data_IF_666463643293
#
_entry.id   IF_666463643293
#
_cell.length_a   1.000
_cell.length_b   1.000
_cell.length_c   1.000
_cell.angle_alpha   90.00
_cell.angle_beta   90.00
_cell.angle_gamma   90.00
#
_symmetry.space_group_name_H-M   'P 1'
#
loop_
_entity.id
_entity.type
_entity.pdbx_description
1 polymer ?
#
# COMPACT_ATOMS: atom_id res chain seq x y z
N UNK A 1 -10.05 -9.27 6.85
CA UNK A 1 -11.12 -9.78 5.04
C UNK A 1 -12.44 -9.41 5.90
N UNK A 2 -12.73 -9.99 6.77
CA UNK A 2 -14.32 -9.98 7.11
C UNK A 2 -14.74 -8.01 7.14
N UNK A 3 -14.26 -7.26 7.93
CA UNK A 3 -14.57 -5.94 7.69
C UNK A 3 -14.79 -5.44 6.07
N UNK A 4 -13.69 -5.88 4.83
CA UNK A 4 -13.68 -5.82 3.66
C UNK A 4 -14.97 -6.44 2.63
N UNK A 5 -15.28 -7.38 3.23
CA UNK A 5 -16.78 -7.92 3.11
C UNK A 5 -17.67 -7.20 2.99
N UNK A 6 -17.67 -6.85 4.30
CA UNK A 6 -18.94 -6.16 4.89
C UNK A 6 -19.08 -4.95 4.22
N UNK A 7 -18.03 -4.04 4.59
CA UNK A 7 -18.15 -2.97 3.62
C UNK A 7 -18.12 -2.78 2.16
N UNK A 8 -17.82 -3.92 1.52
CA UNK A 8 -17.99 -3.86 0.34
C UNK A 8 -19.08 -3.86 -0.22
N UNK A 9 -20.09 -4.77 0.68
CA UNK A 9 -21.49 -5.35 0.59
C UNK A 9 -22.16 -3.95 0.85
N UNK A 10 -21.62 -3.40 2.09
CA UNK A 10 -22.73 -2.39 2.51
C UNK A 10 -22.64 -1.00 2.12
N UNK A 11 -21.89 -0.60 1.30
CA UNK A 11 -21.30 0.81 1.14
C UNK A 11 -20.87 1.28 -0.59
N UNK A 12 -20.20 -0.21 -0.99
CA UNK A 12 -19.65 0.04 -1.85
C UNK A 12 -20.60 0.17 -3.24
N UNK A 13 -20.45 0.55 -4.45
CA UNK A 13 -21.42 0.46 -5.82
C UNK A 13 -21.89 -0.89 -5.95
N UNK A 14 -22.63 -1.23 -6.27
CA UNK A 14 -22.96 -2.43 -6.79
C UNK A 14 -21.94 -3.24 -8.03
N UNK A 15 -21.62 -2.86 -8.76
CA UNK A 15 -20.54 -3.11 -9.20
C UNK A 15 -19.45 -3.26 -9.57
N UNK A 16 -18.65 -2.11 -8.03
CA UNK A 16 -17.60 -2.72 -7.59
C UNK A 16 -17.04 -4.33 -7.20
N UNK A 17 -17.57 -5.12 -7.18
CA UNK A 17 -17.44 -6.66 -6.75
C UNK A 17 -17.14 -7.48 -7.68
N UNK A 18 -17.54 -6.84 -9.23
CA UNK A 18 -16.68 -7.91 -10.68
C UNK A 18 -15.76 -6.55 -11.03
N UNK A 19 -14.99 -5.51 -10.14
CA UNK A 19 -14.26 -4.55 -10.85
C UNK A 19 -12.82 -5.09 -10.37
N UNK A 20 -11.94 -5.52 -11.74
CA UNK A 20 -10.25 -5.73 -11.60
C UNK A 20 -9.89 -4.02 -11.03
N UNK A 21 -8.54 -4.11 -10.49
CA UNK A 21 -7.62 -3.13 -10.39
C UNK A 21 -7.58 -1.75 -11.14
N UNK A 22 -7.39 -2.20 -12.78
CA UNK A 22 -7.72 -1.22 -13.61
C UNK A 22 -8.83 -0.33 -13.92
N UNK A 23 -10.24 -1.52 -13.76
CA UNK A 23 -11.13 -0.50 -14.07
C UNK A 23 -11.26 0.04 -12.49
N UNK A 24 -11.15 -0.08 -11.07
CA UNK A 24 -11.42 0.02 -10.28
C UNK A 24 -10.93 1.65 -9.89
N UNK A 25 -9.86 1.94 -10.35
CA UNK A 25 -8.48 2.94 -10.54
C UNK A 25 -9.16 4.18 -11.00
N UNK A 26 -9.67 4.46 -12.11
CA UNK A 26 -10.51 5.95 -12.48
C UNK A 26 -11.77 5.98 -11.79
N UNK A 27 -12.78 5.16 -11.18
CA UNK A 27 -13.86 5.37 -10.75
C UNK A 27 -13.82 6.65 -9.91
N UNK A 28 -12.82 7.15 -8.83
CA UNK A 28 -13.15 8.38 -8.30
C UNK A 28 -13.25 9.41 -8.90
N UNK A 29 -12.93 9.36 -10.41
CA UNK A 29 -12.40 10.72 -11.30
C UNK A 29 -14.24 10.78 -11.62
N UNK A 30 -14.93 9.68 -11.49
CA UNK A 30 -16.01 10.11 -12.26
C UNK A 30 -17.20 10.52 -11.02
N UNK A 31 -16.92 10.86 -10.17
CA UNK A 31 -17.64 11.71 -8.72
C UNK A 31 -18.65 11.05 -8.23
N UNK A 32 -18.47 9.70 -8.52
CA UNK A 32 -20.31 8.55 -8.09
C UNK A 32 -19.50 8.34 -6.75
N UNK A 33 -18.60 8.45 -5.79
CA UNK A 33 -18.29 7.66 -4.77
C UNK A 33 -17.54 8.59 -4.11
N UNK A 34 -18.27 9.08 -2.40
CA UNK A 34 -17.31 10.25 -1.36
C UNK A 34 -16.09 9.51 -1.09
N UNK A 35 -15.70 7.90 -0.84
CA UNK A 35 -14.44 7.97 -0.61
C UNK A 35 -13.65 6.61 -1.13
N UNK A 36 -12.35 6.53 -2.30
CA UNK A 36 -11.88 5.49 -2.56
C UNK A 36 -10.84 4.80 -0.92
N UNK A 37 -11.00 3.72 -0.41
CA UNK A 37 -9.83 3.26 0.75
C UNK A 37 -8.78 2.46 -0.61
N UNK A 38 -7.80 3.02 0.04
CA UNK A 38 -6.89 2.58 -0.34
C UNK A 38 -6.04 2.60 -1.77
N UNK A 39 -6.44 4.14 -2.01
CA UNK A 39 -5.84 5.03 -3.40
C UNK A 39 -4.41 4.39 -3.77
N UNK A 40 -4.42 3.87 -5.11
CA UNK A 40 -3.10 4.16 -5.73
C UNK A 40 -2.83 5.82 -6.27
N UNK A 41 -1.61 6.14 -6.12
CA UNK A 41 -1.69 7.56 -6.44
C UNK A 41 -0.84 7.37 -8.43
N UNK A 42 -1.07 6.16 -9.02
CA UNK A 42 -0.77 6.06 -10.07
C UNK A 42 -2.39 6.69 -10.86
N UNK A 43 -3.25 6.40 -10.46
CA UNK A 43 -4.37 7.10 -10.98
C UNK A 43 -4.80 8.32 -10.67
N UNK A 44 -3.95 9.24 -9.83
CA UNK A 44 -4.17 11.05 -9.40
C UNK A 44 -4.28 11.67 -10.90
N UNK A 45 -3.13 11.28 -11.88
CA UNK A 45 -3.14 12.12 -12.58
C UNK A 45 -4.36 12.05 -14.10
N UNK A 46 -5.29 10.71 -13.70
CA UNK A 46 -6.58 10.77 -14.28
C UNK A 46 -7.79 11.65 -13.26
N UNK A 47 -7.36 12.05 -12.44
CA UNK A 47 -8.69 12.30 -11.13
C UNK A 47 -8.11 13.96 -11.25
N UNK A 48 -6.62 14.21 -12.20
CA UNK A 48 -6.94 16.05 -12.20
C UNK A 48 -7.03 16.43 -13.44
N UNK A 49 -8.02 15.86 -14.41
CA UNK A 49 -8.12 16.28 -15.66
C UNK A 49 -9.26 17.26 -15.52
N UNK A 50 -8.85 18.18 -16.62
CA UNK A 50 -10.10 19.09 -16.89
C UNK A 50 -11.17 18.81 -17.26
N UNK A 51 -12.40 19.21 -16.35
CA UNK A 51 -13.91 19.16 -17.07
C UNK A 51 -14.50 17.86 -16.35
N UNK A 52 -13.78 17.04 -15.35
CA UNK A 52 -14.02 16.40 -14.44
C UNK A 52 -15.51 16.58 -13.60
N UNK A 53 -16.32 15.34 -13.31
CA UNK A 53 -17.19 15.74 -12.05
C UNK A 53 -16.54 16.35 -11.06
N UNK A 54 -15.34 16.10 -10.64
CA UNK A 54 -14.53 15.95 -8.96
C UNK A 54 -13.53 17.17 -9.39
N UNK A 55 -13.87 17.79 -10.18
CA UNK A 55 -12.83 19.21 -10.44
C UNK A 55 -13.73 20.41 -9.90
N UNK A 56 -13.30 21.25 -9.62
CA UNK A 56 -13.84 23.01 -10.14
C UNK A 56 -13.69 23.31 -11.09
N UNK A 57 -14.36 24.59 -11.69
CA UNK A 57 -14.11 25.28 -12.73
C UNK A 57 -12.82 26.14 -13.20
N UNK A 58 -12.41 26.57 -11.66
CA UNK A 58 -10.80 27.14 -11.23
C UNK A 58 -9.77 26.29 -11.40
N UNK A 59 -9.97 24.67 -11.69
CA UNK A 59 -8.89 23.59 -12.11
C UNK A 59 -8.45 22.62 -10.60
N UNK A 60 -9.03 23.33 -9.08
CA UNK A 60 -9.11 22.65 -7.85
C UNK A 60 -9.82 21.45 -7.89
N UNK A 61 -9.11 20.58 -7.06
CA UNK A 61 -9.85 19.36 -6.96
C UNK A 61 -10.99 19.34 -5.71
N UNK A 62 -12.29 18.83 -6.10
CA UNK A 62 -13.51 18.52 -4.66
C UNK A 62 -13.48 17.44 -3.67
N UNK A 63 -11.93 17.03 -4.01
CA UNK A 63 -11.05 16.23 -3.20
C UNK A 63 -10.08 16.06 -2.47
N UNK A 64 -9.56 14.84 -1.45
CA UNK A 64 -8.09 15.37 -0.75
C UNK A 64 -7.63 14.15 -0.55
N UNK A 65 -6.43 13.81 -0.65
CA UNK A 65 -5.52 12.91 0.20
C UNK A 65 -5.64 13.03 1.73
N UNK A 66 -6.04 11.65 2.19
CA UNK A 66 -6.11 11.95 3.57
C UNK A 66 -5.29 10.24 4.34
N UNK A 67 -4.69 10.70 4.78
CA UNK A 67 -3.77 9.20 5.65
C UNK A 67 -5.31 8.03 5.93
N UNK A 68 -4.42 7.11 5.79
CA UNK A 68 -5.73 5.71 6.03
C UNK A 68 -5.72 5.66 7.15
N UNK A 69 -7.79 5.37 7.48
CA UNK A 69 -7.88 5.41 9.06
C UNK A 69 -7.77 4.06 9.48
N UNK A 70 -7.22 4.12 10.87
CA UNK A 70 -6.62 3.02 11.25
C UNK A 70 -7.88 2.30 12.30
N UNK A 71 -7.80 0.69 12.41
CA UNK A 71 -9.12 0.59 14.02
C UNK A 71 -8.32 0.72 14.98
N UNK A 72 -8.57 -0.51 16.37
CA UNK A 72 -7.86 -0.91 17.49
C UNK A 72 -6.96 -0.84 17.87
N UNK A 73 -6.38 -2.11 16.86
CA UNK A 73 -5.33 -2.95 17.03
C UNK A 73 -3.97 -2.20 16.52
N UNK A 74 -4.47 -0.94 15.80
CA UNK A 74 -3.31 0.06 15.20
C UNK A 74 -2.76 0.64 16.82
N UNK A 75 -1.54 0.70 17.06
CA UNK A 75 -0.76 1.79 18.08
C UNK A 75 0.13 2.49 17.52
N UNK A 76 0.79 3.38 18.31
CA UNK A 76 1.92 4.31 17.55
C UNK A 76 3.28 3.64 17.57
N UNK A 77 3.82 4.21 15.99
CA UNK A 77 4.91 3.39 15.32
C UNK A 77 4.44 2.31 14.23
N UNK A 78 3.36 1.95 14.46
CA UNK A 78 2.29 0.90 13.18
C UNK A 78 2.88 1.28 12.16
N UNK A 79 2.96 0.79 10.84
CA UNK A 79 2.84 1.27 9.59
C UNK A 79 1.31 1.66 9.48
N UNK A 80 0.90 2.25 8.67
CA UNK A 80 -0.51 2.63 8.26
C UNK A 80 -0.73 2.02 6.75
N UNK A 81 0.20 1.54 6.09
CA UNK A 81 -0.28 1.30 5.03
C UNK A 81 1.27 0.94 4.21
N UNK A 82 1.35 0.65 2.59
CA UNK A 82 2.19 0.32 2.00
C UNK A 82 2.31 0.94 0.89
N UNK A 83 3.80 1.08 0.36
CA UNK A 83 4.18 1.98 -1.06
C UNK A 83 4.28 0.76 -1.99
N UNK A 84 4.45 0.90 -3.02
CA UNK A 84 5.14 0.41 -4.46
C UNK A 84 6.11 1.42 -4.47
N UNK A 85 7.44 1.15 -4.21
CA UNK A 85 8.82 1.39 -4.15
C UNK A 85 9.30 0.97 -5.51
N UNK A 86 9.15 1.46 -6.51
CA UNK A 86 9.55 0.56 -7.88
C UNK A 86 11.48 1.35 -7.94
N UNK A 87 12.02 -0.28 -8.54
CA UNK A 87 13.54 -0.03 -8.06
C UNK A 87 14.01 -0.51 -9.71
N UNK A 88 14.84 0.21 -9.69
CA UNK A 88 16.03 -0.53 -11.07
C UNK A 88 16.41 -1.42 -10.72
N UNK A 89 16.47 -2.74 -11.12
CA UNK A 89 16.75 -4.12 -11.05
C UNK A 89 17.98 -4.49 -12.12
N UNK A 90 19.24 -4.56 -11.76
CA UNK A 90 20.76 -4.82 -13.10
C UNK A 90 20.84 -6.18 -12.83
N UNK A 91 20.41 -7.56 -13.28
CA UNK A 91 20.89 -8.52 -12.74
C UNK A 91 22.76 -8.92 -12.95
N UNK A 92 22.90 -9.69 -11.92
CA UNK A 92 24.51 -10.18 -11.80
C UNK A 92 24.49 -10.52 -12.97
N UNK A 93 23.82 -11.57 -13.59
CA UNK A 93 23.96 -12.58 -15.13
C UNK A 93 24.19 -11.33 -16.31
N UNK A 94 24.50 -10.33 -16.15
CA UNK A 94 24.29 -9.14 -17.23
C UNK A 94 25.52 -9.24 -17.80
N UNK A 95 25.78 -9.11 -18.76
CA UNK A 95 26.73 -8.50 -19.57
C UNK A 95 27.41 -6.76 -19.12
N UNK A 96 28.53 -6.77 -18.68
CA UNK A 96 29.19 -5.70 -18.02
C UNK A 96 29.10 -4.37 -19.03
N UNK A 97 29.04 -4.36 -20.05
CA UNK A 97 28.90 -3.80 -21.31
C UNK A 97 27.15 -2.86 -21.14
N UNK A 98 26.16 -4.00 -21.25
CA UNK A 98 25.00 -4.25 -21.25
C UNK A 98 24.63 -3.59 -19.54
N UNK A 99 25.14 -4.24 -18.84
CA UNK A 99 24.72 -3.48 -17.46
C UNK A 99 24.94 -2.11 -17.09
N UNK A 100 26.26 -1.59 -17.72
CA UNK A 100 26.94 -0.13 -18.17
C UNK A 100 25.50 0.10 -18.93
N UNK A 101 25.25 0.04 -19.55
CA UNK A 101 24.39 1.08 -20.83
C UNK A 101 22.45 0.76 -19.99
N UNK A 102 22.49 -0.13 -19.14
CA UNK A 102 21.60 0.12 -18.28
C UNK A 102 21.26 0.80 -17.47
N UNK A 103 22.91 0.89 -16.60
CA UNK A 103 22.62 1.61 -15.78
C UNK A 103 22.63 3.25 -16.01
N UNK A 104 23.17 3.37 -17.01
CA UNK A 104 23.26 5.13 -17.51
C UNK A 104 22.03 5.19 -18.42
N UNK A 105 21.06 4.41 -18.62
CA UNK A 105 19.63 4.84 -18.73
C UNK A 105 18.92 4.81 -17.63
N UNK A 106 18.73 4.30 -16.92
CA UNK A 106 18.83 4.36 -15.62
C UNK A 106 18.68 5.56 -14.97
N UNK A 107 19.83 6.15 -14.86
CA UNK A 107 20.28 7.69 -14.55
C UNK A 107 19.87 8.96 -15.15
N UNK A 108 19.11 8.51 -16.55
CA UNK A 108 18.66 9.64 -17.40
C UNK A 108 17.09 9.76 -16.86
N UNK A 109 16.90 8.33 -17.14
CA UNK A 109 15.25 8.27 -16.60
C UNK A 109 15.03 8.80 -15.54
N UNK A 110 16.16 8.64 -14.16
CA UNK A 110 15.81 9.56 -13.09
C UNK A 110 16.76 10.51 -13.19
N UNK A 111 17.11 11.16 -13.66
CA UNK A 111 17.70 12.59 -14.15
C UNK A 111 16.71 13.59 -13.56
N UNK A 112 17.39 14.97 -12.85
CA UNK A 112 15.96 15.77 -12.69
C UNK A 112 15.13 16.20 -13.38
N UNK A 113 15.85 16.84 -14.91
CA UNK A 113 15.03 17.14 -15.51
C UNK A 113 13.82 16.47 -16.19
N UNK A 114 14.03 14.90 -16.59
CA UNK A 114 13.32 13.74 -16.55
C UNK A 114 12.04 13.39 -15.80
N UNK A 115 12.93 13.58 -14.51
CA UNK A 115 11.98 13.22 -13.26
C UNK A 115 11.10 14.40 -12.74
N UNK A 116 11.15 15.75 -13.27
CA UNK A 116 10.42 16.53 -13.03
C UNK A 116 9.22 16.66 -13.95
N UNK A 117 9.37 16.93 -15.40
CA UNK A 117 8.52 16.48 -16.22
C UNK A 117 7.90 15.26 -16.17
N UNK A 118 8.33 13.93 -16.22
CA UNK A 118 7.72 12.82 -16.01
C UNK A 118 6.81 13.05 -14.89
N UNK A 119 6.97 13.50 -13.50
CA UNK A 119 6.41 13.68 -12.24
C UNK A 119 4.94 14.55 -12.10
N UNK A 120 5.52 15.52 -13.16
CA UNK A 120 4.07 16.38 -13.54
C UNK A 120 3.53 15.86 -14.67
N UNK A 121 3.39 14.67 -15.26
CA UNK A 121 2.87 14.13 -15.89
C UNK A 121 1.54 12.78 -15.11
N UNK A 122 2.44 12.15 -14.58
CA UNK A 122 1.93 11.11 -14.16
C UNK A 122 1.85 11.32 -12.63
N UNK A 123 2.03 12.04 -11.86
CA UNK A 123 2.44 12.00 -10.74
C UNK A 123 3.16 11.01 -9.75
N UNK A 124 3.54 10.59 -10.54
CA UNK A 124 4.65 9.25 -9.59
C UNK A 124 5.92 10.17 -9.77
N UNK A 125 6.16 10.17 -8.33
CA UNK A 125 7.38 10.82 -7.58
C UNK A 125 8.61 9.65 -7.59
N UNK A 126 9.53 9.91 -8.30
CA UNK A 126 10.43 9.48 -7.69
C UNK A 126 12.15 10.03 -6.75
N UNK A 127 12.21 11.71 -7.28
CA UNK A 127 13.44 12.16 -6.43
C UNK A 127 12.50 13.46 -5.34
N UNK A 128 13.52 12.99 -4.28
CA UNK A 128 13.13 14.31 -3.31
C UNK A 128 13.19 15.97 -4.18
N UNK A 129 14.39 15.76 -4.55
CA UNK A 129 14.17 17.14 -5.43
C UNK A 129 13.56 17.69 -6.27
N UNK A 130 12.18 16.86 -7.38
CA UNK A 130 11.81 16.69 -8.23
C UNK A 130 10.68 17.40 -7.02
N UNK A 131 10.00 16.61 -6.13
CA UNK A 131 8.99 17.24 -5.39
C UNK A 131 9.35 18.46 -4.79
N UNK A 132 10.23 18.87 -4.31
CA UNK A 132 10.96 20.22 -3.71
C UNK A 132 11.48 21.27 -5.01
N UNK A 133 10.98 20.53 -6.11
CA UNK A 133 10.62 21.90 -7.23
C UNK A 133 9.57 22.78 -7.08
N UNK A 134 9.78 24.23 -7.47
CA UNK A 134 9.20 25.38 -7.29
C UNK A 134 7.50 25.14 -7.94
N UNK A 135 7.73 24.42 -9.33
CA UNK A 135 6.88 23.95 -10.47
C UNK A 135 5.83 23.18 -9.22
N UNK A 136 6.02 22.62 -8.58
CA UNK A 136 5.21 21.69 -7.79
C UNK A 136 4.27 22.72 -6.53
N UNK A 137 5.63 23.62 -6.27
CA UNK A 137 4.63 24.49 -4.89
C UNK A 137 3.35 25.37 -5.72
N UNK A 138 4.00 25.50 -6.79
CA UNK A 138 2.97 26.54 -7.74
C UNK A 138 1.58 25.36 -7.71
N UNK A 139 1.21 24.05 -8.20
CA UNK A 139 1.07 23.05 -8.57
C UNK A 139 0.10 22.38 -7.53
N UNK A 140 0.35 22.22 -6.36
CA UNK A 140 -0.06 21.69 -4.74
C UNK A 140 -1.34 21.93 -4.45
N UNK A 141 -1.78 22.87 -4.96
CA UNK A 141 -3.12 23.67 -4.70
C UNK A 141 -4.25 22.38 -5.57
N UNK A 142 -3.63 22.22 -7.07
CA UNK A 142 -4.39 21.15 -7.81
C UNK A 142 -4.35 19.73 -7.53
N UNK A 143 -3.76 19.04 -6.65
CA UNK A 143 -3.33 18.24 -5.83
C UNK A 143 -3.84 17.52 -5.23
N UNK A 144 -4.73 18.00 -4.75
CA UNK A 144 -5.63 17.56 -3.19
C UNK A 144 -4.84 17.11 -2.20
N UNK A 145 -3.83 17.58 -1.84
CA UNK A 145 -2.69 17.14 -0.71
C UNK A 145 -2.03 16.41 -0.96
N UNK A 146 -1.19 15.68 -2.17
CA UNK A 146 -0.74 14.79 -2.59
C UNK A 146 0.70 15.53 -2.19
N UNK A 147 1.24 17.24 -2.83
CA UNK A 147 2.47 17.23 -2.60
C UNK A 147 2.85 17.30 -0.89
N UNK A 148 1.79 18.03 -0.43
CA UNK A 148 1.70 18.26 0.70
C UNK A 148 2.32 16.58 1.78
N UNK A 149 1.36 16.00 1.65
CA UNK A 149 1.38 14.45 1.82
C UNK A 149 3.18 14.00 1.56
N UNK A 150 3.47 14.34 0.62
CA UNK A 150 4.94 13.46 -0.05
C UNK A 150 5.84 14.54 0.44
N UNK A 151 5.64 15.43 1.12
CA UNK A 151 6.78 16.54 1.63
C UNK A 151 6.91 16.32 3.13
N UNK A 152 5.68 16.01 3.61
CA UNK A 152 5.86 15.67 5.34
C UNK A 152 6.12 14.49 5.91
N UNK A 153 6.95 14.52 6.99
CA UNK A 153 6.91 13.00 7.82
C UNK A 153 6.08 11.90 8.11
N UNK A 154 4.70 12.45 7.32
CA UNK A 154 3.74 11.19 7.45
C UNK A 154 4.11 10.01 6.06
N UNK A 155 4.67 10.07 5.13
CA UNK A 155 5.02 9.46 4.13
C UNK A 155 6.09 8.58 4.52
N UNK A 156 6.61 8.62 5.98
CA UNK A 156 7.36 7.30 6.58
C UNK A 156 6.62 6.29 7.20
N UNK A 157 5.29 6.54 7.30
CA UNK A 157 4.16 5.66 8.04
C UNK A 157 3.99 5.12 7.33
N UNK A 158 4.28 4.53 5.64
CA UNK A 158 4.20 3.79 5.08
C UNK A 158 5.03 2.78 5.25
N UNK A 159 5.07 1.09 4.71
CA UNK A 159 6.55 0.71 4.38
C UNK A 159 6.56 0.07 2.74
N UNK A 160 7.05 0.05 2.55
CA UNK A 160 7.74 -0.29 1.18
C UNK A 160 7.59 -1.38 1.51
N UNK A 161 7.82 -2.52 -0.31
CA UNK A 161 7.95 -3.91 0.09
C UNK A 161 9.39 -4.18 0.69
N UNK A 162 9.25 -4.98 1.55
CA UNK A 162 10.58 -5.63 2.62
C UNK A 162 11.10 -6.56 1.58
N UNK A 163 12.32 -6.75 1.91
CA UNK A 163 13.19 -8.04 1.20
C UNK A 163 13.45 -8.74 2.18
N UNK A 164 12.32 -9.37 3.20
CA UNK A 164 12.30 -10.60 4.29
C UNK A 164 11.86 -11.11 4.30
N UNK A 165 10.84 -10.94 3.57
CA UNK A 165 9.59 -12.36 2.94
C UNK A 165 10.01 -13.26 1.81
N UNK A 166 10.91 -14.26 2.53
CA UNK A 166 11.77 -15.65 1.93
C UNK A 166 11.25 -15.89 0.30
N UNK A 167 10.12 -16.11 0.08
CA UNK A 167 9.85 -16.16 -1.25
C UNK A 167 8.22 -15.26 -2.03
N UNK A 168 8.61 -13.57 -1.55
CA UNK A 168 7.09 -13.26 -1.99
C UNK A 168 6.53 -13.52 -3.27
N UNK A 169 6.99 -13.73 -4.19
CA UNK A 169 6.99 -14.22 -5.65
C UNK A 169 5.20 -14.65 -4.99
N UNK A 170 5.87 -16.53 -4.74
CA UNK A 170 4.94 -17.71 -4.27
C UNK A 170 4.04 -17.40 -3.36
N UNK A 171 4.11 -16.68 -2.18
CA UNK A 171 3.66 -16.26 -1.05
C UNK A 171 1.91 -15.58 -1.30
N UNK A 172 2.83 -14.73 -2.06
CA UNK A 172 1.55 -13.69 -2.59
C UNK A 172 0.71 -14.33 -3.42
N UNK A 173 0.65 -15.21 -4.12
CA UNK A 173 -0.22 -16.16 -4.69
C UNK A 173 -1.20 -16.30 -4.10
N UNK A 174 -0.53 -17.06 -3.19
CA UNK A 174 -1.76 -17.94 -2.16
C UNK A 174 -2.45 -17.02 -1.27
N UNK A 175 -2.24 -15.30 -1.11
CA UNK A 175 -2.61 -14.31 -0.40
C UNK A 175 -3.90 -14.50 -1.56
N UNK A 176 -4.09 -13.77 -3.21
CA UNK A 176 -4.74 -13.48 -3.79
C UNK A 176 -5.72 -14.59 -4.15
N UNK A 177 -5.46 -16.10 -3.63
CA UNK A 177 -6.51 -17.09 -4.00
C UNK A 177 -7.32 -17.07 -2.79
N UNK A 178 -6.78 -16.94 -1.49
CA UNK A 178 -7.23 -17.04 -0.69
C UNK A 178 -8.85 -15.92 -0.09
N UNK A 179 -8.07 -14.46 -0.60
CA UNK A 179 -9.17 -13.41 -0.82
C UNK A 179 -10.15 -13.89 -1.38
N UNK A 180 -9.62 -14.12 -2.92
CA UNK A 180 -10.93 -14.74 -3.49
C UNK A 180 -12.08 -15.68 -3.18
N UNK A 181 -11.51 -17.16 -2.43
CA UNK A 181 -12.22 -17.93 -1.97
C UNK A 181 -13.38 -17.18 -0.76
N UNK A 182 -12.94 -16.05 -0.17
CA UNK A 182 -13.61 -14.83 0.96
C UNK A 182 -14.22 -14.07 -0.27
N UNK A 183 -14.20 -13.47 -0.84
CA UNK A 183 -14.94 -12.88 -1.64
C UNK A 183 -15.79 -12.92 -2.41
N UNK A 184 -16.24 -14.16 -2.79
CA UNK A 184 -16.49 -15.08 -3.44
C UNK A 184 -17.66 -15.91 -2.93
N UNK A 185 -17.62 -15.92 -1.27
CA UNK A 185 -18.42 -16.53 -0.32
C UNK A 185 -18.00 -17.82 -0.60
N UNK A 186 -17.15 -18.28 -1.10
CA UNK A 186 -16.56 -20.07 -0.98
C UNK A 186 -16.32 -20.33 0.37
N UNK A 187 -15.47 -19.26 1.33
CA UNK A 187 -15.33 -19.39 2.35
C UNK A 187 -15.65 -18.47 3.44
N UNK A 188 -15.84 -18.77 4.72
CA UNK A 188 -15.93 -17.37 5.54
C UNK A 188 -14.37 -16.37 5.79
N UNK A 189 -14.09 -15.85 6.00
CA UNK A 189 -13.10 -14.71 6.40
C UNK A 189 -12.07 -15.53 7.04
N UNK A 190 -12.17 -16.16 8.14
CA UNK A 190 -11.84 -17.05 8.91
C UNK A 190 -11.05 -18.30 8.63
N UNK A 191 -11.87 -18.98 7.32
CA UNK A 191 -11.34 -20.09 6.69
C UNK A 191 -10.82 -20.19 5.61
N UNK A 192 -10.36 -18.75 5.26
CA UNK A 192 -9.95 -18.62 3.95
C UNK A 192 -8.37 -17.84 4.46
N UNK A 193 -8.76 -17.30 5.89
CA UNK A 193 -7.41 -16.75 6.90
C UNK A 193 -6.69 -18.16 6.92
N UNK A 194 -6.98 -19.20 7.46
CA UNK A 194 -6.72 -20.73 8.18
C UNK A 194 -6.14 -21.10 6.53
N UNK A 195 -6.60 -21.54 5.88
CA UNK A 195 -6.23 -21.91 4.74
C UNK A 195 -4.79 -21.29 4.24
N UNK A 196 -5.04 -20.08 4.18
CA UNK A 196 -3.54 -19.31 3.97
C UNK A 196 -2.64 -19.76 5.01
N UNK A 197 -2.66 -19.47 5.90
CA UNK A 197 -1.74 -19.77 7.06
C UNK A 197 -0.91 -21.29 6.54
N UNK A 198 -1.67 -22.48 6.11
CA UNK A 198 -1.36 -23.71 6.13
C UNK A 198 -0.92 -23.76 4.88
N UNK A 199 -0.92 -23.01 3.84
CA UNK A 199 -0.26 -23.58 2.59
C UNK A 199 1.06 -22.14 2.69
N UNK A 200 0.94 -21.22 3.25
CA UNK A 200 2.35 -20.31 3.19
C UNK A 200 3.37 -21.08 4.41
N UNK A 201 2.90 -21.94 5.12
CA UNK A 201 3.64 -22.86 6.31
C UNK A 201 3.97 -24.38 5.33
N UNK A 202 3.37 -24.56 4.53
CA UNK A 202 3.62 -25.51 3.65
C UNK A 202 4.73 -24.81 2.90
N UNK A 203 5.11 -23.66 2.13
CA UNK A 203 5.96 -23.51 1.64
C UNK A 203 6.92 -23.20 1.90
N UNK A 204 6.63 -22.27 3.30
CA UNK A 204 8.02 -22.18 4.25
C UNK A 204 8.77 -22.86 4.70
N UNK A 205 8.03 -24.41 4.74
CA UNK A 205 8.61 -25.64 5.61
C UNK A 205 9.76 -26.40 4.21
N UNK A 206 9.26 -25.78 2.86
CA UNK A 206 10.20 -26.86 1.68
C UNK A 206 11.41 -25.65 1.86
N UNK A 207 10.91 -24.67 1.96
CA UNK A 207 12.00 -23.46 1.71
C UNK A 207 13.20 -23.64 2.54
N UNK A 208 12.67 -24.04 3.98
CA UNK A 208 13.89 -24.29 5.03
C UNK A 208 14.69 -25.81 4.65
N UNK A 209 13.78 -26.56 4.21
CA UNK A 209 14.49 -27.97 3.96
C UNK A 209 15.17 -27.51 2.58
N UNK A 210 15.25 -27.28 1.63
CA UNK A 210 15.60 -26.60 1.07
C UNK A 210 17.24 -26.13 1.23
N UNK A 211 17.45 -25.44 2.08
CA UNK A 211 18.14 -24.55 2.57
C UNK A 211 18.98 -23.77 1.29
N UNK A 212 17.85 -23.25 0.45
CA UNK A 212 18.73 -22.48 -0.93
C UNK A 212 19.45 -20.94 -0.23
N UNK A 213 18.11 -20.19 0.55
CA UNK A 213 18.73 -19.08 1.12
C UNK A 213 19.75 -19.11 2.65
N UNK A 214 20.36 -20.46 2.86
CA UNK A 214 21.47 -20.12 3.93
C UNK A 214 20.66 -19.71 5.41
N UNK A 215 21.81 -18.56 5.57
CA UNK A 215 21.44 -18.08 6.87
C UNK A 215 19.98 -16.95 6.85
N UNK A 216 19.80 -16.44 6.25
CA UNK A 216 18.67 -15.84 5.71
C UNK A 216 17.08 -16.39 5.38
N UNK A 217 16.92 -17.79 5.03
CA UNK A 217 15.99 -18.66 5.23
C UNK A 217 15.25 -18.79 6.27
N UNK A 218 13.71 -19.02 6.22
CA UNK A 218 12.76 -19.36 7.01
C UNK A 218 13.11 -20.86 7.74
N UNK A 219 12.91 -20.66 9.49
CA UNK A 219 13.14 -21.27 9.71
C UNK A 219 11.67 -21.20 10.65
N UNK A 220 10.63 -22.84 10.70
CA UNK A 220 9.91 -23.21 11.41
C UNK A 220 9.83 -23.33 12.77
N UNK A 221 9.15 -22.38 13.69
CA UNK A 221 9.20 -23.13 15.02
C UNK A 221 8.00 -23.41 15.13
N UNK A 222 8.07 -24.37 16.37
CA UNK A 222 7.31 -25.39 17.33
C UNK A 222 5.76 -25.21 16.70
N UNK A 223 4.73 -25.82 16.54
CA UNK A 223 3.36 -25.29 16.45
C UNK A 223 2.83 -25.08 18.16
N UNK A 224 2.56 -23.87 17.70
CA UNK A 224 1.31 -23.08 19.33
C UNK A 224 0.42 -22.18 18.77
N UNK A 225 -0.14 -22.37 20.26
CA UNK A 225 -1.64 -21.20 20.02
C UNK A 225 -1.18 -19.92 20.01
N UNK A 226 -2.30 -18.97 19.57
CA UNK A 226 -1.64 -17.42 19.40
C UNK A 226 -1.70 -16.78 20.66
N UNK A 227 -2.46 -17.59 22.35
CA UNK A 227 -1.97 -17.06 23.11
C UNK A 227 -0.41 -17.42 23.48
N UNK A 228 0.26 -18.68 23.12
CA UNK A 228 1.81 -18.41 23.53
C UNK A 228 2.06 -17.39 22.56
N UNK A 229 1.81 -17.39 21.20
CA UNK A 229 2.85 -16.67 20.40
C UNK A 229 2.80 -15.12 20.95
N UNK A 230 1.54 -14.44 21.47
CA UNK A 230 1.22 -13.10 21.96
C UNK A 230 1.69 -13.29 23.24
N UNK A 231 2.36 -14.24 23.77
CA UNK A 231 3.00 -13.82 25.65
C UNK A 231 4.25 -13.79 24.86
N UNK A 232 4.94 -14.84 24.19
CA UNK A 232 6.24 -14.34 23.39
C UNK A 232 6.58 -12.85 23.32
N UNK A 233 5.70 -12.55 21.73
CA UNK A 233 5.69 -11.49 21.43
C UNK A 233 6.12 -10.19 22.67
N UNK A 234 4.95 -10.38 23.37
CA UNK A 234 4.88 -9.21 24.40
C UNK A 234 6.30 -9.09 24.99
N UNK A 235 6.78 -10.12 26.14
CA UNK A 235 7.63 -11.18 26.53
C UNK A 235 8.89 -10.33 25.55
N UNK A 236 9.10 -10.34 24.67
CA UNK A 236 10.24 -9.76 23.37
C UNK A 236 10.11 -8.34 23.20
N UNK A 237 8.95 -7.77 23.34
CA UNK A 237 8.72 -6.19 23.85
C UNK A 237 8.06 -5.94 22.18
N UNK A 238 7.67 -7.16 21.71
CA UNK A 238 7.01 -6.60 20.19
C UNK A 238 5.55 -6.46 20.31
N UNK A 239 4.63 -6.30 19.88
CA UNK A 239 3.42 -5.60 19.90
C UNK A 239 2.20 -6.89 18.85
N UNK A 240 2.71 -8.03 18.27
CA UNK A 240 1.77 -9.15 17.34
C UNK A 240 2.54 -10.09 17.56
N UNK A 241 1.99 -11.30 17.33
CA UNK A 241 0.57 -11.08 17.55
C UNK A 241 -0.48 -10.77 18.02
N UNK A 242 -1.66 -10.10 17.93
CA UNK A 242 -2.39 -9.17 18.85
C UNK A 242 -3.41 -10.40 19.66
N UNK A 243 -3.87 -10.43 20.07
CA UNK A 243 -5.10 -11.50 20.94
C UNK A 243 -6.37 -10.81 20.57
N UNK A 244 -7.60 -11.12 20.36
CA UNK A 244 -8.68 -9.93 19.80
C UNK A 244 -8.90 -9.44 20.90
N UNK A 245 -9.58 -8.48 20.70
CA UNK A 245 -10.40 -6.80 21.45
C UNK A 245 -11.08 -7.56 21.53
N UNK A 246 -12.34 -7.00 22.67
CA UNK A 246 -13.76 -6.92 22.93
C UNK A 246 -14.70 -6.17 21.81
N UNK A 247 -14.08 -4.81 21.97
CA UNK A 247 -14.31 -4.19 21.21
C UNK A 247 -13.89 -3.44 20.21
N UNK A 248 -14.14 -4.37 18.82
CA UNK A 248 -13.44 -3.69 17.55
C UNK A 248 -14.08 -2.69 17.24
N UNK A 249 -15.44 -1.91 17.93
CA UNK A 249 -15.86 -0.93 17.09
C UNK A 249 -16.03 0.39 18.11
N UNK A 250 -14.88 0.69 17.79
CA UNK A 250 -14.46 1.95 19.21
C UNK A 250 -15.68 3.10 18.53
N UNK A 251 -15.60 4.32 19.12
CA UNK A 251 -16.60 5.43 18.87
C UNK A 251 -15.49 6.25 17.55
N UNK A 252 -16.08 6.06 16.34
CA UNK A 252 -15.29 6.51 15.61
C UNK A 252 -14.57 8.14 16.23
N UNK A 253 -13.95 8.28 15.45
CA UNK A 253 -12.49 9.85 15.57
C UNK A 253 -12.18 10.32 14.10
N UNK A 254 -12.93 11.64 14.03
CA UNK A 254 -12.51 12.50 13.03
C UNK A 254 -11.10 13.72 13.72
N UNK A 255 -10.61 14.00 12.70
CA UNK A 255 -9.53 14.85 12.83
C UNK A 255 -10.39 15.96 11.62
N UNK A 256 -9.89 17.42 11.79
CA UNK A 256 -10.36 18.41 10.66
C UNK A 256 -9.04 18.22 9.85
N UNK A 257 -9.45 18.83 8.33
CA UNK A 257 -8.13 18.27 7.40
C UNK A 257 -6.98 19.23 7.23
N UNK A 258 -7.54 20.63 8.00
CA UNK A 258 -6.17 21.90 8.11
C UNK A 258 -5.81 21.38 9.40
N UNK A 259 -6.10 21.15 10.23
CA UNK A 259 -5.74 20.27 11.52
C UNK A 259 -4.29 19.24 11.25
N UNK A 260 -4.93 18.52 10.14
CA UNK A 260 -3.77 17.37 9.67
C UNK A 260 -2.96 17.79 9.65
N UNK A 261 -2.92 18.26 7.91
CA UNK A 261 -1.84 19.31 7.19
C UNK A 261 -1.10 20.09 8.23
N UNK A 262 -1.18 20.86 9.49
CA UNK A 262 -0.65 21.09 10.36
C UNK A 262 0.34 20.22 10.67
N UNK A 263 0.31 18.67 11.03
CA UNK A 263 1.05 17.40 11.88
C UNK A 263 1.59 16.80 10.30
N UNK A 264 1.53 17.78 9.29
CA UNK A 264 2.30 17.64 8.14
C UNK A 264 4.03 18.34 8.08
N UNK A 265 3.89 19.52 8.39
CA UNK A 265 4.57 20.77 8.61
C UNK A 265 5.71 20.74 9.24
#
# INVERSE_FOLDING_TARGET
IQKYLDWLKAYAPAAAQGMTFGESGPVPAQGEIAQQMFMYTAFTADMVKPGLPVMNEDGTPKWRFAPSPHGVYWKDGMKLGYQDVGSWTLLKSTPDDRAKAAWLYAQFVTSKTVDVKKSHVGLTLIRESSIQHDSFTKRAPELGGLIEFYRSPARVQWSPTGTNVPDYPKLAQLWWQAIGDASSGAKSAQEAMDSLCAEQEKVMERLERAGIQGDIGPKLAEEHDLEYWNKDAVAKGNLAPQLKIENEKEKPMTVNYDELVKSWQ
#
